data_IF_362147749256
#
_entry.id   IF_362147749256
#
_cell.length_a   1.000
_cell.length_b   1.000
_cell.length_c   1.000
_cell.angle_alpha   90.00
_cell.angle_beta   90.00
_cell.angle_gamma   90.00
#
_symmetry.space_group_name_H-M   'P 1'
#
loop_
_entity.id
_entity.type
_entity.pdbx_description
1 polymer ?
#
# COMPACT_ATOMS: atom_id res chain seq x y z
N UNK A 1 -14.37 4.96 -23.12
CA UNK A 1 -14.52 6.04 -21.61
C UNK A 1 -12.99 5.40 -21.24
N UNK A 2 -12.35 4.12 -21.30
CA UNK A 2 -10.76 4.07 -20.27
C UNK A 2 -9.64 4.89 -20.89
N UNK A 3 -9.50 5.65 -21.72
CA UNK A 3 -8.49 6.49 -22.26
C UNK A 3 -8.45 7.67 -21.92
N UNK A 4 -9.82 8.30 -21.48
CA UNK A 4 -10.08 9.33 -20.57
C UNK A 4 -9.09 9.26 -19.11
N UNK A 5 -9.72 8.70 -18.48
CA UNK A 5 -9.10 7.64 -16.90
C UNK A 5 -7.99 7.75 -17.34
N UNK A 6 -7.01 7.03 -18.43
CA UNK A 6 -5.78 6.78 -17.91
C UNK A 6 -5.04 8.38 -18.13
N UNK A 7 -5.47 9.00 -19.34
CA UNK A 7 -4.89 10.81 -18.69
C UNK A 7 -4.88 11.40 -17.41
N UNK A 8 -6.00 11.17 -17.15
CA UNK A 8 -6.35 12.02 -15.76
C UNK A 8 -5.02 10.93 -14.75
N UNK A 9 -5.51 9.77 -14.39
CA UNK A 9 -4.28 8.73 -13.85
C UNK A 9 -2.87 9.17 -13.93
N UNK A 10 -2.31 9.56 -14.92
CA UNK A 10 -0.74 9.72 -15.40
C UNK A 10 -1.10 11.06 -15.04
N UNK A 11 -1.73 12.27 -14.75
CA UNK A 11 -1.21 13.39 -14.44
C UNK A 11 -0.92 13.39 -13.06
N UNK A 12 -2.10 12.48 -12.41
CA UNK A 12 -1.34 12.33 -10.80
C UNK A 12 -0.05 11.37 -10.30
N UNK A 13 0.28 11.05 -11.53
CA UNK A 13 1.36 10.31 -11.77
C UNK A 13 1.55 9.19 -11.06
N UNK A 14 0.17 8.46 -11.75
CA UNK A 14 0.08 7.05 -11.35
C UNK A 14 0.68 6.56 -12.75
N UNK A 15 1.40 5.34 -12.23
CA UNK A 15 2.00 4.24 -13.41
C UNK A 15 1.27 2.55 -13.61
N UNK A 16 1.02 2.53 -14.86
CA UNK A 16 0.53 0.83 -14.73
C UNK A 16 1.23 -0.39 -14.45
N UNK A 17 0.15 -1.07 -13.41
CA UNK A 17 0.80 -1.93 -13.08
C UNK A 17 0.50 -3.62 -13.94
N UNK A 18 1.05 -4.39 -14.66
CA UNK A 18 0.65 -5.89 -14.82
C UNK A 18 0.18 -6.38 -13.78
N UNK A 19 -0.65 -6.88 -13.65
CA UNK A 19 -1.14 -7.61 -12.30
C UNK A 19 -1.26 -9.19 -12.56
N UNK A 20 -1.14 -9.45 -14.11
CA UNK A 20 -1.57 -10.75 -14.33
C UNK A 20 -0.35 -11.51 -14.84
N UNK A 21 0.58 -10.72 -15.23
CA UNK A 21 2.09 -11.23 -15.46
C UNK A 21 3.34 -10.19 -15.16
N UNK A 22 3.17 -10.29 -13.56
CA UNK A 22 3.97 -8.92 -13.00
C UNK A 22 5.66 -9.34 -13.59
N UNK A 23 6.32 -8.92 -14.44
CA UNK A 23 7.41 -9.46 -15.18
C UNK A 23 8.58 -8.40 -14.27
N UNK A 24 9.64 -8.52 -14.84
CA UNK A 24 10.94 -8.01 -13.52
C UNK A 24 10.43 -6.34 -14.21
N UNK A 25 10.04 -5.93 -15.21
CA UNK A 25 9.72 -4.62 -15.78
C UNK A 25 8.80 -4.21 -14.60
N UNK A 26 7.91 -4.81 -14.55
CA UNK A 26 7.17 -4.13 -13.47
C UNK A 26 7.11 -3.36 -11.92
N UNK A 27 8.34 -3.97 -11.94
CA UNK A 27 9.32 -3.94 -10.60
C UNK A 27 10.39 -2.39 -10.59
N UNK A 28 11.11 -2.35 -12.02
CA UNK A 28 12.46 -1.42 -12.25
C UNK A 28 11.42 -0.39 -11.71
N UNK A 29 10.33 0.30 -12.75
CA UNK A 29 10.04 1.68 -12.30
C UNK A 29 9.56 2.54 -11.09
N UNK A 30 9.21 1.17 -9.99
CA UNK A 30 8.91 2.04 -8.74
C UNK A 30 9.83 1.65 -7.76
N UNK A 31 10.93 0.83 -7.75
CA UNK A 31 12.17 0.82 -7.12
C UNK A 31 13.09 1.78 -7.38
N UNK A 32 13.05 2.17 -8.78
CA UNK A 32 14.08 3.59 -9.56
C UNK A 32 13.78 4.96 -8.76
N UNK A 33 12.11 4.99 -8.83
CA UNK A 33 11.57 6.15 -8.20
C UNK A 33 12.00 6.07 -6.50
N UNK A 34 12.22 5.19 -5.79
CA UNK A 34 12.53 4.93 -4.49
C UNK A 34 14.14 5.04 -4.27
N UNK A 35 14.67 4.72 -5.56
CA UNK A 35 16.39 5.22 -5.20
C UNK A 35 16.62 6.91 -5.46
N UNK A 36 15.69 7.33 -6.46
CA UNK A 36 15.66 8.62 -6.65
C UNK A 36 14.88 9.32 -5.42
N UNK A 37 14.66 8.89 -4.26
CA UNK A 37 14.02 9.68 -3.24
C UNK A 37 12.92 10.24 -3.08
N UNK A 38 12.13 9.39 -4.56
CA UNK A 38 10.69 9.58 -4.40
C UNK A 38 9.85 8.63 -3.51
N UNK A 39 8.40 9.53 -3.46
CA UNK A 39 7.25 8.81 -2.25
C UNK A 39 6.51 8.00 -2.95
N UNK A 40 6.27 6.78 -3.29
CA UNK A 40 5.65 5.77 -3.96
C UNK A 40 4.01 5.61 -3.20
N UNK A 41 2.84 5.21 -3.22
CA UNK A 41 2.14 4.56 -2.85
C UNK A 41 1.46 3.43 -3.48
N UNK A 42 1.22 2.67 -2.53
CA UNK A 42 0.97 0.93 -3.36
C UNK A 42 -0.11 0.68 -2.58
N UNK A 43 -1.64 -0.23 -2.97
CA UNK A 43 -2.69 -1.02 -2.58
C UNK A 43 -1.93 -2.31 -2.41
N UNK A 44 -1.89 -2.80 -1.39
CA UNK A 44 -1.01 -4.11 -1.75
C UNK A 44 -1.57 -5.60 -1.41
N UNK A 45 -2.99 -5.21 -1.54
CA UNK A 45 -3.99 -6.51 -1.57
C UNK A 45 -4.43 -6.41 -3.10
N UNK A 46 -3.99 -5.10 -3.97
CA UNK A 46 -4.11 -5.53 -5.53
C UNK A 46 -5.93 -5.31 -6.10
N UNK A 47 -6.21 -5.18 -5.05
CA UNK A 47 -7.84 -5.09 -5.18
C UNK A 47 -8.66 -4.31 -4.18
N UNK A 48 -9.92 -3.43 -4.23
CA UNK A 48 -10.42 -3.35 -3.70
C UNK A 48 -11.54 -3.95 -2.94
N UNK A 49 -10.91 -4.77 -2.03
CA UNK A 49 -11.54 -5.77 -1.48
C UNK A 49 -11.57 -4.94 0.01
N UNK A 50 -13.44 -5.12 0.27
CA UNK A 50 -13.68 -4.94 1.24
C UNK A 50 -13.62 -6.12 2.33
N UNK A 51 -12.93 -6.98 1.74
CA UNK A 51 -13.04 -8.67 3.21
C UNK A 51 -11.81 -8.09 4.29
N UNK A 52 -11.69 -7.85 4.95
CA UNK A 52 -10.56 -8.21 6.58
C UNK A 52 -10.15 -9.56 6.47
N UNK A 53 -8.56 -9.27 6.20
CA UNK A 53 -7.81 -10.47 5.63
C UNK A 53 -7.55 -10.77 4.50
N UNK A 54 -7.48 -9.86 3.43
CA UNK A 54 -7.53 -10.30 2.08
C UNK A 54 -5.71 -10.45 2.53
N UNK A 55 -5.45 -11.44 1.42
CA UNK A 55 -3.82 -11.63 2.08
C UNK A 55 -3.12 -10.49 0.82
N UNK A 56 -2.09 -9.87 1.41
CA UNK A 56 -1.24 -9.07 0.89
C UNK A 56 -0.12 -9.67 -0.14
N UNK A 57 0.18 -8.79 -1.25
CA UNK A 57 0.62 -9.46 -2.18
C UNK A 57 2.62 -9.14 -1.99
N UNK A 58 3.26 -9.94 -2.03
CA UNK A 58 4.79 -10.00 -1.71
C UNK A 58 5.53 -8.63 -2.55
N UNK A 59 4.73 -8.32 -3.53
CA UNK A 59 5.22 -7.12 -4.34
C UNK A 59 5.43 -5.73 -3.81
N UNK A 60 4.52 -5.20 -2.89
CA UNK A 60 4.92 -4.21 -1.83
C UNK A 60 6.53 -4.20 -1.63
N UNK A 61 6.33 -5.75 -0.45
CA UNK A 61 7.68 -5.90 0.28
C UNK A 61 8.84 -6.06 -0.33
N UNK A 62 8.82 -6.67 -1.62
CA UNK A 62 10.14 -6.58 -2.82
C UNK A 62 10.25 -5.23 -3.24
N UNK A 63 9.84 -4.64 -3.39
CA UNK A 63 9.90 -2.97 -4.17
C UNK A 63 10.45 -1.98 -2.92
N UNK A 64 10.11 -2.37 -1.87
CA UNK A 64 10.26 -1.55 -0.73
C UNK A 64 12.06 -2.35 -0.37
N UNK A 65 12.02 -3.35 -0.43
CA UNK A 65 13.51 -4.02 -0.32
C UNK A 65 14.46 -4.18 -1.24
N UNK A 66 13.80 -4.07 -2.14
CA UNK A 66 14.69 -3.14 -3.82
C UNK A 66 14.91 -2.04 -3.65
N UNK A 67 14.19 -1.43 -3.09
CA UNK A 67 14.80 0.16 -3.19
C UNK A 67 15.10 0.79 -1.98
N UNK A 68 15.51 -0.36 -1.09
CA UNK A 68 16.21 0.05 0.39
C UNK A 68 15.01 1.26 1.07
N UNK A 69 13.86 1.21 0.87
CA UNK A 69 13.11 2.35 1.20
C UNK A 69 12.27 1.76 2.55
N UNK A 70 11.93 2.56 3.52
CA UNK A 70 11.21 2.50 4.62
C UNK A 70 9.81 1.92 3.86
N UNK A 71 9.04 1.39 4.97
CA UNK A 71 7.50 1.65 4.39
C UNK A 71 6.67 2.23 5.58
N UNK A 72 5.76 3.26 5.30
CA UNK A 72 4.80 3.84 5.59
C UNK A 72 3.08 3.12 5.77
N UNK A 73 3.05 2.01 7.01
CA UNK A 73 1.50 1.68 6.72
C UNK A 73 -0.08 2.54 6.97
N UNK A 74 -0.72 2.73 6.01
CA UNK A 74 -1.90 3.48 6.25
C UNK A 74 -3.04 2.72 6.35
N UNK A 75 -4.12 3.18 7.28
CA UNK A 75 -5.61 2.57 6.69
C UNK A 75 -6.57 3.93 6.53
N UNK A 76 -7.55 3.20 5.55
CA UNK A 76 -8.49 4.31 5.59
C UNK A 76 -9.76 3.55 5.80
N UNK A 77 -10.76 4.64 5.59
CA UNK A 77 -11.54 4.70 6.42
C UNK A 77 -13.16 5.70 5.87
N UNK A 78 -13.57 5.40 5.06
CA UNK A 78 -14.66 6.35 4.64
C UNK A 78 -15.12 6.11 3.16
N UNK A 79 -15.90 7.11 2.11
CA UNK A 79 -17.04 6.33 1.79
C UNK A 79 -16.38 5.76 0.54
N UNK A 80 -17.24 4.81 0.41
CA UNK A 80 -17.27 3.57 -1.04
C UNK A 80 -17.40 4.44 -2.81
N UNK A 81 -17.94 5.66 -2.67
CA UNK A 81 -18.33 6.24 -3.85
C UNK A 81 -17.65 7.26 -3.58
N UNK A 82 -16.80 8.20 -5.20
CA UNK A 82 -16.36 9.56 -4.98
C UNK A 82 -17.40 10.18 -4.60
N UNK A 83 -18.56 10.59 -5.45
CA UNK A 83 -19.54 11.37 -4.92
C UNK A 83 -19.85 11.56 -3.23
N UNK A 84 -19.24 10.62 -2.21
CA UNK A 84 -19.27 10.43 -0.71
C UNK A 84 -17.89 11.30 -0.22
N UNK A 85 -17.20 11.51 -1.45
CA UNK A 85 -15.98 12.29 -0.77
C UNK A 85 -16.31 13.43 -0.53
N UNK A 86 -16.82 14.20 -1.12
CA UNK A 86 -17.44 15.57 -1.33
C UNK A 86 -18.31 15.83 -0.15
N UNK A 87 -19.56 14.92 0.38
CA UNK A 87 -20.38 14.74 1.52
C UNK A 87 -20.10 14.51 2.97
N UNK A 88 -19.03 13.78 2.43
CA UNK A 88 -18.84 12.07 3.63
C UNK A 88 -17.49 12.43 4.40
N UNK A 89 -17.61 11.86 5.58
CA UNK A 89 -15.83 11.95 6.55
C UNK A 89 -15.04 10.99 5.98
N UNK A 90 -13.80 11.19 5.34
CA UNK A 90 -12.86 10.19 4.95
C UNK A 90 -11.99 10.22 6.29
N UNK A 91 -11.57 9.10 6.74
CA UNK A 91 -10.41 9.17 7.81
C UNK A 91 -9.45 8.45 7.41
N UNK A 92 -8.18 8.95 7.51
CA UNK A 92 -6.44 7.87 7.63
C UNK A 92 -5.97 7.97 8.35
N UNK A 93 -5.29 6.47 8.97
CA UNK A 93 -4.55 6.56 10.09
C UNK A 93 -3.00 6.28 9.64
N UNK A 94 -1.77 7.09 9.91
CA UNK A 94 -0.65 6.10 9.40
C UNK A 94 0.33 5.72 11.14
N UNK A 95 0.64 4.84 10.59
CA UNK A 95 1.26 4.06 11.57
C UNK A 95 2.75 4.25 11.64
N UNK A 96 3.73 3.64 12.39
CA UNK A 96 5.04 3.79 12.59
C UNK A 96 5.72 2.90 11.33
N UNK A 97 6.70 3.94 10.68
CA UNK A 97 7.35 3.53 9.46
C UNK A 97 7.92 2.05 9.74
N UNK A 98 8.11 0.86 8.96
CA UNK A 98 8.86 -0.33 9.14
C UNK A 98 10.49 -0.16 8.63
N UNK A 99 10.85 0.15 9.10
CA UNK A 99 12.52 0.07 8.88
C UNK A 99 13.46 -0.82 8.45
N UNK A 100 13.74 -0.82 6.76
CA UNK A 100 15.09 -1.62 6.65
C UNK A 100 15.75 -2.49 7.87
N UNK A 101 15.96 -1.89 8.98
CA UNK A 101 16.82 -2.34 9.44
C UNK A 101 16.11 -3.13 10.52
N UNK A 102 15.00 -3.30 11.04
CA UNK A 102 13.91 -4.09 11.82
C UNK A 102 13.85 -5.43 11.03
N UNK A 103 14.36 -5.49 10.05
CA UNK A 103 14.58 -6.92 9.05
C UNK A 103 15.29 -7.68 9.88
N UNK A 104 15.45 -8.52 10.12
CA UNK A 104 16.81 -9.77 10.69
C UNK A 104 17.61 -10.20 9.58
N UNK A 105 18.67 -10.08 10.10
CA UNK A 105 19.71 -10.14 9.03
C UNK A 105 20.25 -11.14 9.02
N UNK A 106 20.21 -12.65 9.25
CA UNK A 106 19.87 -13.67 9.37
C UNK A 106 19.13 -14.47 8.17
N UNK A 107 18.58 -13.62 7.52
CA UNK A 107 17.26 -14.38 6.71
C UNK A 107 17.48 -14.41 5.47
N UNK A 108 17.27 -15.28 4.49
CA UNK A 108 17.48 -15.09 3.13
C UNK A 108 17.09 -14.36 2.65
N UNK A 109 17.16 -14.02 1.65
CA UNK A 109 16.42 -12.44 0.35
C UNK A 109 14.88 -12.98 0.62
N UNK A 110 14.72 -13.99 -0.01
CA UNK A 110 12.88 -14.81 0.28
C UNK A 110 12.38 -14.15 1.51
N UNK A 111 12.86 -15.06 2.49
CA UNK A 111 12.45 -14.84 4.05
C UNK A 111 12.45 -13.51 4.25
N UNK A 112 12.96 -12.53 3.96
CA UNK A 112 12.91 -10.94 3.89
C UNK A 112 12.24 -10.39 3.78
N UNK A 113 11.59 -11.24 2.65
CA UNK A 113 10.19 -10.46 1.66
C UNK A 113 9.23 -10.80 2.63
N UNK A 114 8.89 -12.66 2.98
CA UNK A 114 7.88 -12.75 3.68
C UNK A 114 7.76 -11.94 4.76
N UNK A 115 9.06 -11.93 5.89
CA UNK A 115 8.62 -10.92 6.96
C UNK A 115 8.05 -10.17 7.06
N UNK A 116 8.61 -9.27 5.67
CA UNK A 116 8.00 -7.78 5.45
C UNK A 116 7.07 -7.82 4.81
N UNK A 117 6.24 -8.60 4.21
CA UNK A 117 4.98 -8.88 3.78
C UNK A 117 3.83 -9.30 5.14
N UNK A 118 4.06 -9.99 6.26
CA UNK A 118 3.49 -10.31 7.24
C UNK A 118 3.43 -9.09 8.07
N UNK A 119 4.62 -8.50 8.45
CA UNK A 119 4.59 -7.25 9.14
C UNK A 119 3.87 -5.80 8.76
N UNK A 120 3.45 -5.75 7.46
CA UNK A 120 3.27 -4.85 7.05
C UNK A 120 1.38 -5.49 7.37
N UNK A 121 0.81 -6.25 6.78
CA UNK A 121 -0.27 -6.78 7.08
C UNK A 121 -0.73 -6.66 8.58
N UNK A 122 0.43 -7.23 9.31
CA UNK A 122 -0.01 -7.38 11.07
C UNK A 122 -0.43 -5.56 11.13
N UNK A 123 0.60 -4.64 10.48
CA UNK A 123 0.02 -3.21 11.25
C UNK A 123 -0.74 -2.53 10.22
N UNK A 124 -1.31 -2.98 8.78
CA UNK A 124 -2.20 -2.47 8.15
C UNK A 124 -3.29 -2.98 8.94
N UNK A 125 -3.41 -4.16 9.47
CA UNK A 125 -4.88 -4.65 9.95
C UNK A 125 -4.58 -4.33 11.62
N UNK A 126 -4.13 -4.04 12.28
CA UNK A 126 -4.06 -3.33 13.53
C UNK A 126 -4.54 -1.64 13.00
N UNK A 127 -3.71 -0.84 12.24
CA UNK A 127 -4.57 0.17 11.79
C UNK A 127 -5.75 0.56 11.29
N UNK A 128 -6.29 -0.57 10.67
CA UNK A 128 -7.58 -0.57 10.12
C UNK A 128 -8.55 -1.00 11.32
N UNK A 129 -8.48 -2.01 12.18
CA UNK A 129 -9.36 -1.95 13.54
C UNK A 129 -9.59 -0.70 14.24
N UNK A 130 -8.35 -0.28 14.57
CA UNK A 130 -8.35 1.27 15.58
C UNK A 130 -9.00 2.31 14.59
N UNK A 131 -8.89 2.62 13.77
CA UNK A 131 -9.41 3.20 12.54
C UNK A 131 -11.23 3.21 12.46
N UNK A 132 -11.50 2.05 12.70
CA UNK A 132 -12.66 1.50 12.40
C UNK A 132 -13.79 1.75 13.54
N UNK A 133 -12.72 2.06 14.76
CA UNK A 133 -13.35 1.97 16.21
C UNK A 133 -13.23 3.59 16.38
N UNK A 134 -12.57 4.37 15.81
CA UNK A 134 -12.70 5.85 16.19
C UNK A 134 -13.73 6.34 15.18
N UNK A 135 -13.59 5.48 13.71
CA UNK A 135 -14.98 5.94 12.99
C UNK A 135 -16.37 5.50 13.48
N UNK A 136 -16.55 4.88 14.33
CA UNK A 136 -17.78 4.13 15.50
C UNK A 136 -18.11 5.48 16.16
N UNK A 137 -16.87 5.50 16.33
CA UNK A 137 -17.12 6.44 17.69
C UNK A 137 -18.06 7.77 17.54
N UNK A 138 -17.44 8.29 16.19
CA UNK A 138 -17.70 9.49 15.58
C UNK A 138 -19.06 9.69 15.07
N UNK A 139 -19.72 8.95 14.46
CA UNK A 139 -21.36 8.60 13.98
C UNK A 139 -21.77 8.20 15.11
N UNK A 140 -21.43 8.43 16.53
CA UNK A 140 -22.86 8.55 17.39
C UNK A 140 -23.15 10.01 18.04
#
# INVERSE_FOLDING_TARGET
IYQWAGKFLKSLNAFPVDRENPGPSTLKKPVNLLKEHKTIGIFPTGHRTSVEGAPLKRGAATIAMLGKAPILPAAYVGPKKIHGLITGQALIKIGKPIEMDDIPKDLKRNEKVDFLTKEIERRTTQLQKELNEISHSLKK
#
